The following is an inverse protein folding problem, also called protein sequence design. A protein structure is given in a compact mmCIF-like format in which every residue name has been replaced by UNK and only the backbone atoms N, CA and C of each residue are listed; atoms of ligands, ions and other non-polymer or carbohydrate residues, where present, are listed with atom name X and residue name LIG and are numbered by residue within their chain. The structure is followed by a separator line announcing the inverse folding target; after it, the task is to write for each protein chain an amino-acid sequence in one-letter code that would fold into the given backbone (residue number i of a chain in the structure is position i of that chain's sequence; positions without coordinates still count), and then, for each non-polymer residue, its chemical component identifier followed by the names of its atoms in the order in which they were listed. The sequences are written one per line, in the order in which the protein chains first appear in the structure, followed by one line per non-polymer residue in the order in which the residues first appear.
data_IF_607235414772
#
_entry.id   IF_607235414772
#
_cell.length_a   1.000
_cell.length_b   1.000
_cell.length_c   1.000
_cell.angle_alpha   90.00
_cell.angle_beta   90.00
_cell.angle_gamma   90.00
#
_symmetry.space_group_name_H-M   'P 1'
#
loop_
_entity.id
_entity.type
_entity.pdbx_description
1 polymer ?
#
# COMPACT_ATOMS: atom_id res chain seq x y z
N UNK A 1 1.07 7.42 9.83
CA UNK A 1 -0.16 7.65 11.05
C UNK A 1 0.23 6.72 12.31
N UNK A 2 -0.15 7.05 13.14
CA UNK A 2 0.04 6.83 14.58
C UNK A 2 -1.19 5.47 14.13
N UNK A 3 -1.59 3.94 14.23
CA UNK A 3 -2.97 3.31 14.06
C UNK A 3 -3.03 3.05 15.55
N UNK A 4 -4.06 3.41 15.90
CA UNK A 4 -5.30 3.23 17.44
C UNK A 4 -5.67 1.69 16.79
N UNK A 5 -4.86 0.86 18.14
CA UNK A 5 -5.34 -0.52 17.98
C UNK A 5 -7.43 -1.21 17.87
N UNK A 6 -7.24 -1.51 17.34
CA UNK A 6 -8.86 -2.38 16.92
C UNK A 6 -9.96 -1.29 17.25
N UNK A 7 -9.39 -0.31 16.29
CA UNK A 7 -10.51 1.31 16.60
C UNK A 7 -10.50 2.32 14.81
N UNK A 8 -11.43 1.54 14.29
CA UNK A 8 -11.41 2.01 12.60
C UNK A 8 -12.30 3.40 13.20
N UNK A 9 -12.99 3.66 13.87
CA UNK A 9 -13.47 5.00 13.42
C UNK A 9 -12.11 6.01 13.79
N UNK A 10 -11.63 5.80 15.15
CA UNK A 10 -10.33 6.69 15.63
C UNK A 10 -9.65 6.94 14.17
N UNK A 11 -9.16 5.60 13.70
CA UNK A 11 -8.38 5.39 12.60
C UNK A 11 -9.02 6.50 11.12
N UNK A 12 -10.18 6.38 10.98
CA UNK A 12 -10.61 6.91 9.77
C UNK A 12 -10.73 8.42 10.30
N UNK A 13 -11.38 9.00 11.36
CA UNK A 13 -10.95 10.15 11.83
C UNK A 13 -9.38 10.62 11.58
N UNK A 14 -8.13 10.37 11.99
CA UNK A 14 -6.92 10.38 12.21
C UNK A 14 -6.33 10.73 10.39
N UNK A 15 -7.09 9.39 9.68
CA UNK A 15 -6.62 9.35 8.29
C UNK A 15 -7.32 10.43 7.59
N UNK A 16 -8.60 10.91 7.67
CA UNK A 16 -9.16 11.95 6.96
C UNK A 16 -8.20 13.27 7.28
N UNK A 17 -8.11 13.81 8.39
CA UNK A 17 -7.63 15.05 8.98
C UNK A 17 -5.56 15.11 8.42
N UNK A 18 -5.07 14.18 8.60
CA UNK A 18 -3.70 13.84 7.26
C UNK A 18 -3.95 14.06 6.01
N UNK A 19 -5.12 13.55 5.50
CA UNK A 19 -5.48 13.59 4.18
C UNK A 19 -6.26 14.87 3.40
N UNK A 20 -6.54 15.84 4.57
CA UNK A 20 -6.69 16.98 4.59
C UNK A 20 -5.79 18.03 4.47
N UNK A 21 -5.06 18.15 5.40
CA UNK A 21 -4.06 18.69 6.07
C UNK A 21 -2.81 18.90 4.79
N UNK A 22 -2.68 18.56 3.40
CA UNK A 22 -1.90 18.45 2.57
C UNK A 22 -2.31 19.20 1.32
N UNK A 23 -1.75 19.24 0.70
CA UNK A 23 -1.93 19.84 -1.07
C UNK A 23 -2.77 19.00 -1.21
N UNK A 24 -3.83 19.25 -2.40
CA UNK A 24 -4.61 17.89 -3.47
C UNK A 24 -3.42 16.69 -3.90
N UNK A 25 -3.47 15.82 -4.00
CA UNK A 25 -2.81 14.59 -4.57
C UNK A 25 -3.66 13.64 -5.30
N UNK A 26 -3.42 13.04 -6.46
CA UNK A 26 -3.89 12.26 -7.34
C UNK A 26 -3.93 10.94 -7.04
N UNK A 27 -3.40 10.52 -6.09
CA UNK A 27 -3.38 9.40 -4.96
C UNK A 27 -3.07 9.32 -3.46
N UNK A 28 -3.64 8.81 -2.34
CA UNK A 28 -3.45 8.63 -0.93
C UNK A 28 -3.23 7.81 -0.89
N UNK A 29 -1.99 7.47 0.16
CA UNK A 29 -1.65 5.89 0.33
C UNK A 29 -1.48 5.61 2.22
N UNK A 30 -1.99 4.78 2.63
CA UNK A 30 -2.90 4.63 3.93
C UNK A 30 -1.86 3.14 4.11
N UNK A 31 -1.27 2.85 5.63
CA UNK A 31 -0.38 1.70 5.82
C UNK A 31 -1.25 0.27 5.92
N UNK A 32 -0.52 -0.91 6.27
CA UNK A 32 -1.33 -2.07 6.07
C UNK A 32 -2.34 -2.13 7.28
N UNK A 33 -3.70 -2.82 7.36
CA UNK A 33 -4.65 -2.88 7.99
C UNK A 33 -4.66 -1.29 9.03
N UNK A 34 -4.99 -0.49 8.35
CA UNK A 34 -4.76 1.30 9.07
C UNK A 34 -5.87 1.25 9.66
N UNK A 35 -6.76 0.57 9.51
CA UNK A 35 -8.32 0.84 10.22
C UNK A 35 -8.10 0.33 11.70
N UNK A 36 -7.28 -1.11 11.60
CA UNK A 36 -7.44 -1.43 13.27
C UNK A 36 -6.04 -2.21 14.34
N UNK A 37 -4.93 -2.14 12.62
CA UNK A 37 -3.45 -2.77 13.13
C UNK A 37 -3.87 -4.42 12.52
N UNK A 38 -2.47 -4.60 12.69
CA UNK A 38 -2.64 -6.01 12.05
C UNK A 38 -2.39 -7.23 13.37
N UNK A 39 -3.69 -7.42 13.04
CA UNK A 39 -4.52 -8.65 14.34
C UNK A 39 -3.80 -10.02 13.68
N UNK A 40 -3.82 -10.87 14.06
CA UNK A 40 -3.47 -12.16 14.27
C UNK A 40 -4.70 -13.10 13.83
N UNK A 41 -5.84 -12.57 14.98
CA UNK A 41 -7.21 -12.64 15.02
C UNK A 41 -8.29 -12.05 14.26
N UNK A 42 -8.64 -12.53 13.24
CA UNK A 42 -9.34 -11.01 12.23
C UNK A 42 -10.62 -11.35 12.41
N UNK A 43 -11.10 -11.76 13.82
CA UNK A 43 -12.75 -12.68 13.72
C UNK A 43 -13.24 -11.16 13.88
N UNK A 44 -12.82 -11.12 15.42
CA UNK A 44 -13.91 -9.56 15.98
C UNK A 44 -12.78 -8.28 15.07
N UNK A 45 -12.64 -8.39 13.72
CA UNK A 45 -12.12 -7.01 13.33
C UNK A 45 -12.50 -6.98 12.26
N UNK A 46 -12.41 -8.33 11.20
CA UNK A 46 -12.44 -7.88 9.64
C UNK A 46 -13.93 -7.24 9.45
N UNK A 47 -13.58 -6.68 8.26
CA UNK A 47 -15.14 -6.03 8.03
C UNK A 47 -15.78 -7.12 6.66
N UNK A 48 -16.70 -7.06 6.29
CA UNK A 48 -16.87 -7.68 4.83
C UNK A 48 -16.55 -7.16 4.17
N UNK A 49 -16.86 -7.63 2.64
CA UNK A 49 -16.17 -7.20 1.44
C UNK A 49 -16.83 -5.74 0.71
N UNK A 50 -17.87 -5.36 1.32
CA UNK A 50 -18.48 -4.01 1.60
C UNK A 50 -18.52 -3.64 2.71
N UNK A 51 -17.44 -3.73 3.42
CA UNK A 51 -17.48 -3.45 4.69
C UNK A 51 -17.15 -1.42 4.57
N UNK A 52 -17.30 -1.08 6.06
CA UNK A 52 -17.74 0.29 6.85
C UNK A 52 -16.18 0.93 6.24
N UNK A 53 -14.64 0.29 6.04
CA UNK A 53 -13.80 1.04 5.95
C UNK A 53 -13.97 1.10 4.02
N UNK A 54 -14.11 0.49 3.29
CA UNK A 54 -14.21 0.48 1.75
C UNK A 54 -15.17 1.60 1.48
N UNK A 55 -16.51 1.62 2.06
CA UNK A 55 -17.30 3.17 2.24
C UNK A 55 -16.96 4.13 2.60
N UNK A 56 -16.01 4.19 3.74
CA UNK A 56 -15.35 5.70 4.09
C UNK A 56 -14.33 5.81 2.87
N UNK A 57 -13.19 4.61 2.17
CA UNK A 57 -12.43 5.08 1.08
C UNK A 57 -13.29 5.71 0.09
N UNK A 58 -14.47 4.94 -0.48
CA UNK A 58 -15.12 5.51 -1.81
C UNK A 58 -15.64 7.03 -1.39
N UNK A 59 -15.94 7.19 -0.50
CA UNK A 59 -16.46 8.97 0.27
C UNK A 59 -15.19 9.65 0.05
N UNK A 60 -14.20 9.19 0.93
CA UNK A 60 -13.02 9.76 0.43
C UNK A 60 -12.34 9.84 -0.93
N UNK A 61 -12.15 9.43 -1.21
CA UNK A 61 -12.02 9.24 -2.65
C UNK A 61 -12.58 9.96 -3.83
N UNK A 62 -14.22 10.17 -3.31
CA UNK A 62 -14.91 11.03 -4.41
C UNK A 62 -14.83 12.46 -3.66
N UNK A 63 -14.59 12.54 -2.62
CA UNK A 63 -14.36 14.02 -2.05
C UNK A 63 -13.13 14.69 -1.95
N UNK A 64 -11.97 13.55 -2.33
CA UNK A 64 -10.86 14.47 -2.90
C UNK A 64 -10.34 14.28 -4.63
N UNK A 65 -11.60 13.92 -5.20
CA UNK A 65 -11.69 13.47 -6.56
C UNK A 65 -9.79 12.60 -6.56
N UNK A 66 -9.30 11.72 -5.93
CA UNK A 66 -8.41 11.25 -5.43
C UNK A 66 -8.58 9.69 -5.56
N UNK A 67 -7.60 8.81 -5.66
CA UNK A 67 -7.45 7.79 -5.62
C UNK A 67 -7.00 7.52 -4.12
N UNK A 68 -7.50 6.41 -3.19
CA UNK A 68 -7.08 5.93 -2.62
C UNK A 68 -6.75 4.55 -1.90
N UNK A 69 -5.80 4.12 -1.26
CA UNK A 69 -5.09 2.90 -1.07
C UNK A 69 -4.72 2.47 0.15
N UNK A 70 -5.08 1.29 0.77
CA UNK A 70 -5.00 0.64 1.65
C UNK A 70 -5.05 -0.79 2.32
N UNK A 71 -4.33 -1.39 3.09
CA UNK A 71 -5.17 -2.58 3.34
C UNK A 71 -5.88 -2.76 4.46
N UNK A 72 -6.89 -3.49 4.63
CA UNK A 72 -7.76 -3.84 5.88
C UNK A 72 -7.63 -5.41 6.01
N UNK A 73 -8.11 -6.07 6.72
CA UNK A 73 -8.37 -7.39 7.33
C UNK A 73 -9.97 -7.55 6.83
N UNK A 74 -10.34 -8.25 5.51
CA UNK A 74 -11.51 -8.75 5.19
C UNK A 74 -11.93 -9.93 5.20
N UNK A 75 -13.50 -10.39 5.65
CA UNK A 75 -13.78 -11.50 5.78
C UNK A 75 -14.59 -12.00 4.50
N UNK A 76 -14.53 -12.63 3.35
CA UNK A 76 -15.19 -13.45 2.50
C UNK A 76 -16.40 -13.84 2.68
N UNK A 77 -17.16 -14.05 1.39
CA UNK A 77 -18.69 -14.72 1.80
C UNK A 77 -18.28 -16.44 2.19
N UNK A 78 -17.45 -17.10 1.68
CA UNK A 78 -17.05 -18.47 2.12
C UNK A 78 -16.58 -18.53 3.47
N UNK A 79 -16.28 -17.59 4.07
CA UNK A 79 -15.58 -17.42 5.86
C UNK A 79 -14.16 -17.14 5.89
N UNK A 80 -13.62 -17.26 4.66
CA UNK A 80 -12.20 -16.99 5.15
C UNK A 80 -11.68 -15.42 4.97
N UNK A 81 -10.68 -15.13 6.02
CA UNK A 81 -9.97 -13.86 5.98
C UNK A 81 -8.82 -13.63 4.84
N UNK A 82 -8.91 -12.11 4.43
CA UNK A 82 -7.49 -11.56 3.52
C UNK A 82 -7.26 -9.98 4.13
N UNK A 83 -6.20 -10.69 3.86
CA UNK A 83 -5.53 -9.16 4.62
C UNK A 83 -5.24 -8.58 2.88
N UNK A 84 -6.13 -7.37 2.54
CA UNK A 84 -6.82 -6.72 1.20
C UNK A 84 -6.29 -5.67 1.00
N UNK A 85 -5.76 -5.19 0.40
CA UNK A 85 -5.16 -3.78 -0.10
C UNK A 85 -6.46 -3.25 -1.47
N UNK A 86 -7.32 -2.14 -0.98
CA UNK A 86 -7.65 -1.85 -1.81
C UNK A 86 -7.32 -0.62 -2.08
N UNK A 87 -7.49 -0.48 -4.06
CA UNK A 87 -7.47 0.76 -4.50
C UNK A 87 -8.82 1.32 -5.01
N UNK A 88 -9.12 1.94 -4.03
CA UNK A 88 -10.20 2.92 -4.65
C UNK A 88 -10.22 4.38 -5.80
N UNK A 89 -10.95 4.46 -7.03
CA UNK A 89 -10.99 5.49 -7.60
C UNK A 89 -11.84 6.26 -7.56
N UNK A 90 -12.30 7.65 -7.66
CA UNK A 90 -12.72 8.35 -7.09
C UNK A 90 -14.71 7.93 -8.43
N UNK A 91 -15.67 8.00 -8.34
CA UNK A 91 -16.52 7.80 -9.25
C UNK A 91 -16.12 8.97 -10.47
N UNK A 92 -15.70 8.32 -11.48
CA UNK A 92 -16.10 9.01 -12.78
C UNK A 92 -17.19 8.96 -13.41
N UNK A 93 -17.92 9.67 -13.74
CA UNK A 93 -19.50 9.62 -14.72
C UNK A 93 -18.85 9.21 -16.20
N UNK A 94 -18.14 8.24 -15.89
CA UNK A 94 -18.19 7.40 -17.62
C UNK A 94 -19.18 7.00 -17.89
N UNK A 95 -19.68 6.66 -18.97
CA UNK A 95 -20.92 5.27 -19.44
C UNK A 95 -20.32 3.77 -19.72
N UNK A 96 -18.96 3.73 -19.36
CA UNK A 96 -18.18 2.38 -19.13
C UNK A 96 -18.15 1.90 -17.63
N UNK A 97 -18.95 0.98 -17.06
CA UNK A 97 -19.08 0.61 -16.07
C UNK A 97 -17.58 0.17 -15.11
N UNK A 98 -16.71 0.67 -15.37
CA UNK A 98 -15.29 0.27 -14.94
C UNK A 98 -15.57 0.16 -13.64
N UNK A 99 -15.26 -1.01 -13.01
CA UNK A 99 -14.44 -1.04 -11.44
C UNK A 99 -13.95 -0.22 -10.86
N UNK A 100 -14.60 0.93 -9.93
CA UNK A 100 -13.54 1.93 -9.81
C UNK A 100 -13.03 1.16 -8.47
N UNK A 101 -13.30 0.20 -8.05
CA UNK A 101 -12.79 -0.95 -6.47
C UNK A 101 -11.99 -1.90 -7.10
N UNK A 102 -10.16 -1.85 -7.05
CA UNK A 102 -9.67 -2.65 -7.52
C UNK A 102 -8.68 -3.18 -5.84
N UNK A 103 -8.61 -4.55 -5.77
CA UNK A 103 -7.50 -5.46 -4.64
C UNK A 103 -7.08 -6.32 -4.71
N UNK A 104 -5.52 -6.13 -4.09
CA UNK A 104 -5.13 -6.89 -4.24
C UNK A 104 -5.03 -7.93 -2.67
N UNK A 105 -5.09 -9.11 -2.20
CA UNK A 105 -5.33 -10.03 -1.54
C UNK A 105 -3.51 -10.30 -1.36
N UNK A 106 -2.98 -10.25 -0.34
CA UNK A 106 -1.50 -10.49 0.19
C UNK A 106 -1.21 -12.16 0.15
N UNK A 107 -0.42 -12.28 -0.91
CA UNK A 107 -0.08 -13.36 -1.30
C UNK A 107 1.12 -13.73 -0.02
N UNK A 108 2.21 -13.31 0.21
CA UNK A 108 3.36 -13.68 1.48
C UNK A 108 2.70 -13.39 2.20
N UNK A 109 1.97 -14.14 3.63
CA UNK A 109 1.72 -13.82 4.73
C UNK A 109 2.46 -14.30 5.67
N UNK A 110 2.77 -13.53 6.68
CA UNK A 110 3.83 -13.58 7.61
C UNK A 110 3.98 -14.92 8.76
N UNK A 111 4.01 -15.72 8.21
CA UNK A 111 3.99 -16.80 9.13
C UNK A 111 4.37 -16.70 10.71
N UNK A 112 5.74 -16.00 10.54
CA UNK A 112 6.25 -15.79 11.65
C UNK A 112 5.89 -15.33 12.67
N UNK A 113 5.05 -14.70 12.17
CA UNK A 113 4.10 -13.58 13.00
C UNK A 113 2.60 -14.21 13.38
N UNK A 114 2.33 -15.24 12.54
CA UNK A 114 1.26 -15.86 13.09
C UNK A 114 -0.20 -15.78 11.99
N UNK A 115 0.07 -15.23 10.77
CA UNK A 115 -0.63 -14.54 9.47
C UNK A 115 -1.46 -15.98 9.19
N UNK A 116 -0.44 -16.62 9.10
CA UNK A 116 -0.91 -18.15 7.77
C UNK A 116 -1.86 -18.81 9.46
N UNK A 117 -2.39 -18.76 9.80
CA UNK A 117 -3.26 -19.64 11.33
C UNK A 117 -4.57 -19.55 10.38
N UNK A 118 -5.07 -17.85 10.30
CA UNK A 118 -6.10 -17.24 10.50
C UNK A 118 -6.28 -17.10 8.73
N UNK A 119 -5.77 -16.06 8.03
CA UNK A 119 -5.44 -15.31 6.89
C UNK A 119 -5.37 -16.80 6.30
N UNK A 120 -6.26 -16.53 4.71
CA UNK A 120 -5.98 -16.99 3.75
C UNK A 120 -4.90 -16.49 2.26
N UNK A 121 -3.86 -16.70 1.52
CA UNK A 121 -3.02 -15.70 0.50
C UNK A 121 -3.73 -15.69 -0.70
N UNK A 122 -3.65 -14.20 -0.93
CA UNK A 122 -4.19 -14.27 -2.97
C UNK A 122 -2.95 -14.70 -3.46
N UNK A 123 -3.35 -15.04 -4.91
CA UNK A 123 -2.99 -15.93 -5.95
C UNK A 123 -2.51 -14.98 -7.12
N UNK A 124 -2.89 -13.64 -7.09
CA UNK A 124 -3.04 -12.90 -8.35
C UNK A 124 -1.75 -11.48 -8.07
N UNK A 125 -1.27 -11.22 -8.91
CA UNK A 125 -0.61 -10.17 -9.09
C UNK A 125 -1.30 -8.87 -9.45
N UNK A 126 -1.55 -7.86 -8.96
CA UNK A 126 -2.46 -6.85 -9.47
C UNK A 126 -1.50 -6.01 -9.63
N UNK A 127 -1.89 -5.22 -10.81
CA UNK A 127 -1.77 -3.91 -11.37
C UNK A 127 -3.06 -2.51 -11.69
N UNK A 128 -3.11 -1.74 -11.10
CA UNK A 128 -3.87 -0.84 -11.30
C UNK A 128 -4.01 0.22 -12.17
N UNK A 129 -4.44 0.89 -13.45
CA UNK A 129 -4.43 2.18 -14.13
C UNK A 129 -4.95 3.27 -13.09
N UNK A 130 -4.32 4.17 -13.43
CA UNK A 130 -5.05 5.42 -12.72
C UNK A 130 -4.18 6.76 -12.95
N UNK A 131 -5.50 7.49 -14.16
CA UNK A 131 -4.60 8.68 -15.05
C UNK A 131 -3.22 8.48 -15.29
N UNK A 132 -3.34 6.96 -15.97
CA UNK A 132 -2.46 7.14 -17.30
C UNK A 132 -0.80 6.19 -16.34
N UNK A 133 -1.00 5.92 -15.05
CA UNK A 133 -0.01 5.27 -14.67
C UNK A 133 -0.14 4.03 -13.73
N UNK A 134 1.02 3.15 -14.22
CA UNK A 134 0.48 1.92 -13.97
C UNK A 134 0.92 1.29 -12.56
N UNK A 135 0.37 1.01 -11.51
CA UNK A 135 0.40 0.67 -10.35
C UNK A 135 0.36 -0.63 -9.69
N UNK A 136 1.92 -0.99 -9.32
CA UNK A 136 1.78 -2.50 -8.62
C UNK A 136 1.51 -2.64 -7.65
N UNK A 137 0.52 -3.30 -6.55
CA UNK A 137 0.04 -3.69 -5.33
C UNK A 137 1.02 -4.53 -4.73
N UNK A 138 1.52 -4.21 -3.28
CA UNK A 138 1.82 -5.33 -2.07
C UNK A 138 1.62 -4.65 -1.05
N UNK A 139 1.74 -5.85 0.18
CA UNK A 139 1.43 -5.77 1.06
C UNK A 139 2.68 -6.24 2.32
N UNK A 140 3.19 -5.34 2.70
CA UNK A 140 4.46 -5.67 3.77
C UNK A 140 5.62 -6.51 3.27
N UNK A 141 5.36 -8.34 3.99
CA UNK A 141 6.03 -9.02 3.65
C UNK A 141 6.19 -9.93 2.19
N UNK A 142 5.44 -9.33 1.58
CA UNK A 142 5.88 -9.44 0.43
C UNK A 142 6.98 -8.70 -0.21
N UNK A 143 7.43 -7.74 0.05
CA UNK A 143 8.52 -6.81 -0.08
C UNK A 143 10.25 -7.82 0.04
N UNK A 144 9.94 -8.57 0.37
CA UNK A 144 11.16 -9.61 0.69
C UNK A 144 11.26 -10.51 -0.17
N UNK A 145 9.98 -10.85 -1.41
CA UNK A 145 10.14 -11.41 -2.37
C UNK A 145 10.07 -11.08 -3.79
N UNK A 146 11.28 -10.85 -4.63
CA UNK A 146 11.82 -10.06 -5.92
C UNK A 146 10.96 -10.95 -6.76
N UNK A 147 10.98 -12.29 -6.84
CA UNK A 147 10.15 -13.04 -8.18
C UNK A 147 8.82 -12.70 -8.24
N UNK A 148 8.21 -12.63 -6.61
CA UNK A 148 6.57 -12.04 -6.95
C UNK A 148 7.00 -10.45 -7.69
N UNK A 149 7.69 -9.66 -7.30
CA UNK A 149 7.78 -8.05 -7.05
C UNK A 149 8.35 -7.96 -8.92
N UNK A 150 9.02 -8.70 -9.85
CA UNK A 150 9.50 -8.21 -10.64
C UNK A 150 8.77 -8.19 -11.91
N UNK A 151 9.24 -6.86 -12.22
CA UNK A 151 8.51 -6.20 -13.54
C UNK A 151 8.53 -6.76 -14.55
N UNK A 152 7.88 -6.78 -15.28
CA UNK A 152 7.70 -7.31 -16.83
C UNK A 152 7.60 -6.27 -17.55
N UNK A 153 7.77 -4.88 -17.49
CA UNK A 153 7.00 -3.59 -18.11
C UNK A 153 5.74 -3.79 -17.80
N UNK A 154 5.04 -4.19 -16.91
CA UNK A 154 3.55 -4.48 -16.42
C UNK A 154 3.34 -3.15 -15.49
N UNK A 155 4.46 -2.31 -14.69
CA UNK A 155 3.87 -0.98 -13.76
C UNK A 155 5.39 -0.13 -14.22
N UNK A 156 4.88 1.40 -13.21
CA UNK A 156 5.27 1.92 -13.36
C UNK A 156 5.73 2.35 -11.70
N UNK A 157 4.69 2.20 -11.12
CA UNK A 157 4.56 2.76 -9.40
C UNK A 157 4.45 1.22 -8.79
N UNK A 158 5.46 0.71 -7.83
CA UNK A 158 5.22 -0.16 -6.60
C UNK A 158 4.69 0.37 -5.33
N UNK A 159 3.07 0.37 -4.85
CA UNK A 159 2.36 0.43 -3.62
C UNK A 159 3.11 -0.51 -2.49
N UNK A 160 4.03 -0.51 -1.75
CA UNK A 160 3.81 -0.98 -0.68
C UNK A 160 3.62 -0.40 0.95
N UNK A 161 2.37 -1.06 1.22
CA UNK A 161 1.53 -0.78 2.44
C UNK A 161 2.10 -1.71 3.59
N UNK A 162 2.54 -1.35 4.73
CA UNK A 162 3.37 -1.92 5.85
C UNK A 162 2.63 -1.47 7.42
N UNK A 163 2.57 -2.61 8.14
CA UNK A 163 2.97 -2.50 9.34
C UNK A 163 4.42 -3.31 9.56
N UNK A 164 5.61 -2.65 9.31
CA UNK A 164 6.84 -3.05 9.49
C UNK A 164 7.72 -2.42 11.02
N UNK A 165 7.97 -3.72 11.81
CA UNK A 165 8.69 -3.10 12.78
C UNK A 165 9.69 -2.45 13.05
N UNK A 166 9.81 -1.81 13.94
CA UNK A 166 10.86 -0.88 14.11
C UNK A 166 12.70 -1.95 14.34
N UNK A 167 12.75 -2.91 14.58
CA UNK A 167 13.79 -3.75 14.76
C UNK A 167 13.96 -4.21 13.48
N UNK A 168 13.67 -4.00 12.48
CA UNK A 168 12.92 -4.53 11.04
C UNK A 168 14.04 -3.68 10.47
N UNK A 169 13.89 -1.94 10.41
CA UNK A 169 14.15 -0.92 9.57
C UNK A 169 15.35 -0.79 8.77
N UNK A 170 16.35 -1.50 9.04
CA UNK A 170 17.37 -1.53 7.97
C UNK A 170 17.14 -2.61 6.65
N UNK A 171 16.20 -3.51 7.28
CA UNK A 171 15.65 -4.24 5.94
C UNK A 171 14.80 -3.63 5.19
N UNK A 172 14.18 -2.61 5.76
CA UNK A 172 12.54 -2.22 5.13
C UNK A 172 13.23 -1.08 4.16
N UNK A 173 14.24 -0.44 4.82
CA UNK A 173 14.98 0.89 3.91
C UNK A 173 15.64 0.10 2.64
N UNK A 174 16.55 -0.95 2.72
CA UNK A 174 17.49 -1.09 1.65
C UNK A 174 16.07 -2.27 0.46
N UNK A 175 15.41 -2.64 1.02
CA UNK A 175 14.72 -3.18 0.36
C UNK A 175 13.87 -2.30 -0.65
N UNK A 176 13.43 -1.56 -0.09
CA UNK A 176 12.55 -0.43 -0.79
C UNK A 176 13.13 0.14 -2.01
N UNK A 177 14.45 0.24 -1.83
CA UNK A 177 16.13 0.47 -2.94
C UNK A 177 16.13 -0.39 -3.64
N UNK A 178 16.43 -1.48 -3.52
CA UNK A 178 16.26 -2.41 -4.16
C UNK A 178 15.01 -2.82 -5.51
N UNK A 179 14.08 -2.61 -4.98
CA UNK A 179 12.72 -2.94 -5.53
C UNK A 179 12.41 -1.84 -6.74
N UNK A 180 13.15 -0.71 -6.20
CA UNK A 180 12.99 0.71 -7.11
C UNK A 180 14.45 0.38 -8.35
N UNK A 181 15.62 -0.23 -7.81
CA UNK A 181 16.32 -0.09 -8.89
C UNK A 181 16.10 -1.14 -9.88
N UNK A 182 16.21 -2.19 -8.87
CA UNK A 182 15.75 -3.82 -10.30
C UNK A 182 14.73 -3.58 -11.11
N UNK A 183 13.48 -2.91 -10.63
CA UNK A 183 12.83 -2.84 -11.31
C UNK A 183 12.16 -1.64 -12.11
N UNK A 184 13.07 -0.59 -12.02
CA UNK A 184 13.33 1.10 -12.70
C UNK A 184 12.06 1.31 -12.37
N UNK A 185 11.43 1.34 -11.26
CA UNK A 185 10.12 2.08 -11.26
C UNK A 185 10.01 3.13 -9.74
N UNK A 186 9.23 3.93 -9.55
CA UNK A 186 9.02 4.68 -7.86
C UNK A 186 8.42 3.31 -7.02
N UNK A 187 8.71 3.35 -5.96
CA UNK A 187 8.17 2.71 -5.09
C UNK A 187 7.57 3.82 -3.70
N UNK A 188 6.54 3.34 -3.75
CA UNK A 188 5.77 4.05 -2.50
C UNK A 188 5.50 2.84 -1.05
N UNK A 189 6.37 3.04 -0.28
CA UNK A 189 6.84 2.48 0.85
C UNK A 189 5.93 3.38 1.80
N UNK A 190 4.87 2.46 2.19
CA UNK A 190 4.09 3.19 3.51
C UNK A 190 3.87 2.61 4.61
N UNK A 191 4.33 2.90 5.72
CA UNK A 191 4.31 2.34 6.87
C UNK A 191 3.98 3.50 8.57
N UNK A 192 3.28 2.45 9.07
CA UNK A 192 2.95 2.98 10.73
C UNK A 192 3.92 3.43 11.16
N UNK A 193 3.43 4.34 12.06
CA UNK A 193 4.35 4.75 13.47
C UNK A 193 3.63 4.31 14.75
N UNK A 194 4.24 4.50 15.82
CA UNK A 194 3.25 4.19 17.28
C UNK A 194 3.51 2.46 17.49
N UNK A 195 3.09 1.68 18.45
CA UNK A 195 2.98 0.69 19.09
C UNK A 195 1.42 -0.19 18.71
N UNK A 196 1.45 -1.12 18.92
CA UNK A 196 -0.04 -2.15 19.28
C UNK A 196 0.78 -3.40 20.38
N UNK A 197 0.10 -4.36 20.73
CA UNK A 197 0.63 -4.97 21.44
C UNK A 197 1.80 -5.67 21.68
N UNK A 198 2.14 -6.28 20.46
CA UNK A 198 3.22 -7.03 19.66
C UNK A 198 4.63 -6.26 19.25
N UNK A 199 4.46 -5.04 18.77
CA UNK A 199 5.60 -4.77 18.18
C UNK A 199 5.51 -2.91 18.50
N UNK A 200 6.67 -2.44 18.40
CA UNK A 200 6.89 -1.07 17.86
C UNK A 200 7.08 -0.74 16.54
N UNK A 201 6.55 0.78 16.14
CA UNK A 201 7.07 1.21 14.92
C UNK A 201 6.99 2.63 14.77
N UNK A 202 8.47 2.44 13.93
CA UNK A 202 9.06 3.62 13.89
C UNK A 202 8.48 4.33 12.45
N UNK A 203 7.78 4.09 11.76
CA UNK A 203 7.82 4.55 10.24
C UNK A 203 8.27 4.22 8.99
N UNK A 204 9.58 5.41 9.02
CA UNK A 204 10.07 5.49 7.67
C UNK A 204 9.08 4.92 6.21
N UNK A 205 8.29 5.71 6.03
CA UNK A 205 7.53 5.97 5.07
C UNK A 205 7.89 6.83 3.66
N UNK A 206 8.55 5.85 2.53
CA UNK A 206 9.28 6.65 1.82
C UNK A 206 8.97 6.77 0.42
N UNK A 207 8.95 7.59 -0.33
CA UNK A 207 9.04 7.71 -1.51
C UNK A 207 10.58 7.69 -2.35
N UNK A 208 10.57 6.36 -2.94
CA UNK A 208 12.08 5.94 -3.75
C UNK A 208 11.72 6.50 -5.32
N UNK A 209 12.56 7.11 -5.50
CA UNK A 209 12.47 6.93 -7.13
C UNK A 209 13.53 5.57 -7.94
N UNK A 210 13.45 5.98 -8.85
CA UNK A 210 14.23 4.45 -10.03
C UNK A 210 15.54 4.74 -9.72
N UNK A 211 16.33 5.67 -9.53
CA UNK A 211 17.64 5.68 -9.04
C UNK A 211 18.05 4.77 -7.18
N UNK A 212 16.65 4.32 -6.56
CA UNK A 212 17.20 4.23 -4.95
C UNK A 212 17.30 5.22 -4.49
N UNK A 213 17.22 6.77 -4.71
CA UNK A 213 16.81 7.28 -3.55
C UNK A 213 15.64 7.60 -3.19
N UNK A 214 15.72 7.96 -2.03
CA UNK A 214 14.63 7.86 -1.20
C UNK A 214 14.39 9.52 -0.56
N UNK A 215 12.98 9.85 -0.58
CA UNK A 215 12.22 11.10 0.11
C UNK A 215 11.44 10.42 1.06
N UNK A 216 12.06 10.61 2.46
CA UNK A 216 11.31 9.78 3.57
C UNK A 216 10.70 10.92 4.72
N UNK A 217 9.41 10.18 5.31
CA UNK A 217 8.64 10.64 6.70
C UNK A 217 9.67 10.98 7.79
N UNK A 218 10.41 11.94 8.55
CA UNK A 218 10.34 11.43 9.78
C UNK A 218 10.12 10.16 10.27
N UNK A 219 11.09 9.84 11.94
CA UNK A 219 10.81 8.19 11.83
C UNK A 219 9.92 9.22 13.63
N UNK A 220 9.46 8.20 13.33
CA UNK A 220 8.74 8.16 14.98
C UNK A 220 7.82 9.63 15.28
N UNK A 221 7.26 9.81 14.07
CA UNK A 221 7.05 11.02 13.75
C UNK A 221 5.48 11.00 12.57
N UNK A 222 4.22 11.43 13.40
CA UNK A 222 3.06 11.14 12.52
C UNK A 222 3.34 12.39 11.64
N UNK A 223 3.39 12.22 10.13
CA UNK A 223 3.88 13.06 9.18
C UNK A 223 2.86 12.06 7.83
N UNK A 224 3.50 13.14 6.88
CA UNK A 224 2.49 13.11 4.99
C UNK A 224 4.12 13.17 4.45
N UNK A 225 4.24 12.28 3.34
CA UNK A 225 5.10 12.59 2.02
C UNK A 225 4.25 13.10 1.13
N UNK A 226 4.18 14.04 0.57
CA UNK A 226 3.66 14.63 -0.57
C UNK A 226 5.01 14.01 -1.58
N UNK A 227 4.79 13.65 -2.99
CA UNK A 227 6.13 13.58 -4.00
C UNK A 227 5.09 13.64 -5.63
N UNK A 228 6.12 14.69 -6.28
CA UNK A 228 5.17 14.75 -7.56
C UNK A 228 6.23 13.27 -8.56
N UNK A 229 5.64 12.54 -8.85
CA UNK A 229 6.27 11.43 -9.98
C UNK A 229 6.56 12.26 -11.32
N UNK A 230 8.09 11.97 -11.53
CA UNK A 230 8.30 12.36 -12.94
C UNK A 230 8.26 11.33 -13.68
N UNK A 231 7.20 10.73 -14.76
CA UNK A 231 6.99 9.93 -15.15
C UNK A 231 7.91 9.97 -16.81
N UNK A 232 7.82 11.24 -17.08
CA UNK A 232 8.51 11.58 -18.53
C UNK A 232 9.98 10.86 -18.27
N UNK A 233 10.68 11.60 -17.37
CA UNK A 233 11.91 11.08 -16.47
C UNK A 233 12.09 9.21 -16.41
N UNK A 234 11.31 8.84 -15.69
CA UNK A 234 10.83 7.39 -16.34
C UNK A 234 11.32 6.61 -17.23
N UNK A 235 10.30 7.24 -17.83
CA UNK A 235 10.41 6.19 -19.07
C UNK A 235 11.72 6.95 -20.05
N UNK A 236 12.44 7.93 -20.10
CA UNK A 236 13.55 8.63 -21.05
C UNK A 236 14.89 7.74 -20.07
N UNK A 237 14.40 7.33 -18.68
CA UNK A 237 15.42 6.55 -18.26
C UNK A 237 15.62 4.94 -18.62
N UNK A 238 14.58 4.24 -18.69
CA UNK A 238 13.95 3.03 -19.32
C UNK A 238 14.28 3.14 -20.51
N UNK A 239 14.16 4.02 -21.49
CA UNK A 239 15.02 4.15 -22.86
C UNK A 239 16.05 4.15 -23.15
N UNK A 240 16.99 4.64 -22.31
CA UNK A 240 18.68 4.81 -22.34
C UNK A 240 18.80 3.03 -21.67
N UNK A 241 18.25 3.08 -20.92
CA UNK A 241 18.99 1.81 -20.27
C UNK A 241 17.70 0.76 -19.94
N UNK A 242 17.42 0.06 -20.56
CA UNK A 242 16.07 -1.08 -21.28
C UNK A 242 16.71 -2.35 -20.06
N UNK A 243 17.22 -2.09 -18.88
CA UNK A 243 17.28 -3.56 -17.94
C UNK A 243 15.68 -4.53 -17.99
N UNK A 244 14.59 -3.66 -18.04
CA UNK A 244 13.28 -4.83 -17.81
C UNK A 244 12.98 -5.42 -19.22
N UNK A 245 13.99 -5.42 -20.43
CA UNK A 245 13.72 -5.98 -21.77
C UNK A 245 14.93 -7.62 -22.05
N UNK A 246 15.44 -7.23 -20.81
CA UNK A 246 16.28 -8.34 -20.29
C UNK A 246 15.76 -9.61 -20.07
N UNK A 247 15.13 -10.41 -19.76
CA UNK A 247 14.38 -11.60 -19.77
C UNK A 247 15.68 -12.60 -19.15
N UNK A 248 15.33 -13.30 -17.51
CA UNK A 248 15.46 -14.25 -17.27
C UNK A 248 14.87 -15.65 -17.34
#
# INVERSE_FOLDING_TARGET
MDVAWESPRMNHETAERAMLAVERSDLYVLPEMWNTGVTVEPEGVAESEEGETLQWMKQMAKRLDAAVAGSVAVRLSDGSYRNRLYFVKPDIITPIKGNNVQWYDKHHLFAYGGETLNYTPGNERVSVDWRGIRFRLCICYDLRFPVWLRNKDDYDVLICVASWPEVRMHAWRVLLGARAIENQCYVLGVNRIGKDPYCQYSGGTSVVDPFGIATSCPENEASVVTQTLDMKRLKSFREKFPVLKEVD
#
